data_IF_838714592548
#
_entry.id   IF_838714592548
#
_cell.length_a   1.000
_cell.length_b   1.000
_cell.length_c   1.000
_cell.angle_alpha   90.00
_cell.angle_beta   90.00
_cell.angle_gamma   90.00
#
_symmetry.space_group_name_H-M   'P 1'
#
loop_
_entity.id
_entity.type
_entity.pdbx_description
1 polymer ?
#
# COMPACT_ATOMS: atom_id res chain seq x y z
N UNK A 1 10.08 -29.11 7.32
CA UNK A 1 10.14 -28.79 6.42
C UNK A 1 9.14 -27.86 6.09
N UNK A 2 9.78 -26.61 5.34
CA UNK A 2 9.13 -25.35 4.71
C UNK A 2 8.12 -26.20 3.22
N UNK A 3 6.86 -26.58 3.23
CA UNK A 3 6.84 -27.13 1.54
C UNK A 3 6.73 -26.37 0.84
N UNK A 4 7.24 -26.96 -0.52
CA UNK A 4 7.38 -26.23 -1.33
C UNK A 4 6.70 -25.71 -2.61
N UNK A 5 5.51 -25.16 -2.05
CA UNK A 5 4.22 -25.14 -3.15
C UNK A 5 4.75 -23.83 -3.64
N UNK A 6 4.27 -23.68 -5.13
CA UNK A 6 4.23 -22.55 -5.63
C UNK A 6 3.79 -20.88 -4.88
N UNK A 7 4.37 -20.55 -4.51
CA UNK A 7 3.82 -19.02 -3.70
C UNK A 7 3.34 -18.02 -4.80
N UNK A 8 2.09 -17.78 -5.34
CA UNK A 8 1.84 -16.77 -6.80
C UNK A 8 2.12 -15.43 -6.12
N UNK A 9 2.82 -15.37 -6.45
CA UNK A 9 3.74 -13.96 -6.25
C UNK A 9 3.28 -12.59 -7.07
N UNK A 10 2.85 -13.36 -8.39
CA UNK A 10 2.58 -12.67 -9.62
C UNK A 10 0.88 -12.12 -9.01
N UNK A 11 0.39 -12.60 -8.10
CA UNK A 11 -0.59 -11.90 -7.85
C UNK A 11 -0.49 -11.33 -6.56
N UNK A 12 -0.88 -9.80 -6.31
CA UNK A 12 -0.42 -9.10 -5.35
C UNK A 12 -1.93 -8.11 -4.90
N UNK A 13 -2.23 -7.99 -3.68
CA UNK A 13 -3.55 -6.97 -3.44
C UNK A 13 -2.98 -5.63 -3.52
N UNK A 14 -3.63 -4.58 -3.91
CA UNK A 14 -3.05 -3.38 -3.45
C UNK A 14 -4.47 -2.57 -3.78
N UNK A 15 -4.14 -1.28 -2.66
CA UNK A 15 -5.35 -0.42 -1.59
C UNK A 15 -4.23 0.87 -2.56
N UNK A 16 -5.90 1.32 -3.10
CA UNK A 16 -5.50 2.81 -3.67
C UNK A 16 -5.57 4.08 -2.69
N UNK A 17 -4.63 4.87 -2.39
CA UNK A 17 -5.07 5.93 -1.58
C UNK A 17 -5.03 7.23 -2.40
N UNK A 18 -6.70 7.80 -2.26
CA UNK A 18 -6.90 9.04 -3.29
C UNK A 18 -6.80 10.22 -3.11
N UNK A 19 -6.88 10.78 -1.77
CA UNK A 19 -6.82 11.92 -1.34
C UNK A 19 -5.46 12.01 -0.18
N UNK A 20 -4.48 11.21 -0.31
CA UNK A 20 -3.11 11.85 0.60
C UNK A 20 -3.15 13.02 0.71
N UNK A 21 -3.00 13.64 1.87
CA UNK A 21 -2.43 14.80 2.39
C UNK A 21 -0.75 15.60 1.57
N UNK A 22 -0.57 16.47 1.08
CA UNK A 22 1.19 16.78 0.55
C UNK A 22 2.14 16.62 1.26
N UNK A 23 1.35 16.45 2.93
CA UNK A 23 2.56 16.61 3.86
C UNK A 23 2.96 15.06 4.27
N UNK A 24 2.26 14.16 3.82
CA UNK A 24 2.19 12.88 4.22
C UNK A 24 3.41 12.11 3.46
N UNK A 25 4.57 11.68 4.42
CA UNK A 25 5.50 11.03 3.75
C UNK A 25 5.32 9.69 3.18
N UNK A 26 6.30 9.07 2.21
CA UNK A 26 6.26 7.72 1.96
C UNK A 26 6.57 6.77 3.14
N UNK A 27 7.31 7.48 3.90
CA UNK A 27 8.03 6.53 4.84
C UNK A 27 7.24 6.69 6.01
N UNK A 28 6.16 7.55 6.16
CA UNK A 28 5.36 7.78 7.03
C UNK A 28 4.02 6.64 6.58
N UNK A 29 3.14 6.38 5.13
CA UNK A 29 2.83 5.42 5.20
C UNK A 29 3.43 4.45 4.98
N UNK A 30 4.62 3.85 4.71
CA UNK A 30 5.57 2.76 4.99
C UNK A 30 5.04 2.15 6.39
N UNK A 31 5.70 3.24 7.32
CA UNK A 31 5.91 2.58 8.59
C UNK A 31 4.38 2.28 8.82
N UNK A 32 3.33 2.89 9.28
CA UNK A 32 1.86 2.30 9.36
C UNK A 32 1.94 0.77 8.44
N UNK A 33 2.04 0.88 7.35
CA UNK A 33 1.70 -0.36 6.50
C UNK A 33 2.22 -1.24 6.67
N UNK A 34 3.72 -1.09 7.59
CA UNK A 34 4.51 -2.24 8.40
C UNK A 34 4.03 -2.84 9.27
N UNK A 35 3.23 -2.19 9.87
CA UNK A 35 2.69 -3.08 11.15
C UNK A 35 1.56 -4.36 10.73
N UNK A 36 1.25 -3.73 9.44
CA UNK A 36 0.20 -4.49 8.66
C UNK A 36 1.21 -6.44 8.50
N UNK A 37 0.97 -7.25 8.80
CA UNK A 37 1.55 -8.70 8.08
C UNK A 37 0.74 -8.42 6.38
N UNK A 38 2.43 -9.31 5.52
CA UNK A 38 2.24 -8.89 4.43
C UNK A 38 2.45 -7.53 3.08
N UNK A 39 2.74 -6.24 3.97
CA UNK A 39 3.26 -5.47 3.61
C UNK A 39 3.73 -6.01 2.53
N UNK A 40 3.99 -5.53 1.12
CA UNK A 40 5.49 -5.22 0.58
C UNK A 40 5.64 -3.89 -0.19
N UNK A 41 5.09 -3.20 -0.29
CA UNK A 41 5.43 -1.72 -0.87
C UNK A 41 4.00 -0.54 -1.02
N UNK A 42 5.14 0.53 -0.49
CA UNK A 42 3.67 2.02 -0.88
C UNK A 42 4.87 2.66 -2.13
N UNK A 43 3.52 3.27 -2.88
CA UNK A 43 3.92 4.14 -4.16
C UNK A 43 3.41 5.29 -3.96
N UNK A 44 3.94 6.62 -4.00
CA UNK A 44 2.80 7.90 -3.86
C UNK A 44 3.15 8.42 -5.46
N UNK A 45 2.47 9.22 -5.97
CA UNK A 45 2.57 9.76 -7.22
C UNK A 45 2.71 11.22 -7.36
N UNK A 46 3.25 11.85 -8.15
CA UNK A 46 3.58 13.65 -8.04
C UNK A 46 2.10 13.94 -7.73
N UNK A 47 2.36 15.13 -6.82
CA UNK A 47 1.78 16.30 -6.19
C UNK A 47 0.51 16.73 -7.61
N UNK A 48 -0.45 16.65 -7.58
CA UNK A 48 -1.37 17.09 -8.85
C UNK A 48 -1.35 18.60 -8.36
N UNK A 49 -1.22 19.71 -9.02
CA UNK A 49 -1.73 21.46 -8.47
C UNK A 49 -2.70 21.55 -8.58
N UNK A 50 -3.76 20.97 -9.51
CA UNK A 50 -5.17 21.26 -9.66
C UNK A 50 -6.08 20.62 -8.67
N UNK A 51 -5.27 19.56 -7.69
CA UNK A 51 -6.06 19.21 -7.02
C UNK A 51 -5.90 19.47 -5.37
N UNK A 52 -5.29 20.76 -5.29
CA UNK A 52 -4.94 21.11 -4.40
C UNK A 52 -3.25 20.44 -3.14
N UNK A 53 -2.30 19.86 -4.89
CA UNK A 53 -1.06 19.38 -4.12
C UNK A 53 -1.44 17.82 -3.19
N UNK A 54 -2.87 17.71 -3.18
CA UNK A 54 -3.24 15.96 -2.98
C UNK A 54 -2.42 15.45 -4.38
N UNK A 55 -1.76 13.91 -3.54
CA UNK A 55 -1.30 13.17 -3.86
C UNK A 55 -2.11 11.74 -4.17
N UNK A 56 -2.04 10.93 -5.17
CA UNK A 56 -2.59 9.65 -4.61
C UNK A 56 -1.23 8.64 -4.63
N UNK A 57 -1.69 7.54 -3.87
CA UNK A 57 -1.04 6.26 -3.72
C UNK A 57 -1.62 5.31 -4.05
N UNK A 58 -0.43 3.83 -3.88
CA UNK A 58 -0.94 2.89 -3.65
C UNK A 58 -0.03 1.66 -2.99
N UNK A 59 -0.77 0.92 -2.06
CA UNK A 59 -0.07 0.20 -0.69
C UNK A 59 -0.32 -1.25 -1.50
N UNK A 60 1.07 -2.14 -1.86
CA UNK A 60 0.65 -3.27 -2.05
C UNK A 60 0.79 -4.22 -1.30
N UNK A 61 0.26 -4.85 -0.92
CA UNK A 61 0.11 -6.38 0.06
C UNK A 61 0.53 -7.89 -0.83
N UNK A 62 0.76 -8.72 0.00
CA UNK A 62 1.07 -10.07 -0.75
C UNK A 62 -0.81 -10.78 -0.63
N UNK A 63 -0.81 -11.57 -1.57
CA UNK A 63 -2.00 -12.62 -1.70
C UNK A 63 -2.35 -13.09 -0.71
N UNK A 64 -3.00 -13.10 0.66
CA UNK A 64 -3.35 -13.87 1.92
C UNK A 64 -4.09 -13.07 2.88
N UNK A 65 -3.41 -11.44 2.91
CA UNK A 65 -4.07 -10.56 3.78
C UNK A 65 -5.44 -10.47 3.33
N UNK A 66 -6.47 -10.43 3.89
CA UNK A 66 -7.40 -9.52 3.90
C UNK A 66 -7.39 -8.31 4.07
N UNK A 67 -7.01 -7.58 2.98
CA UNK A 67 -7.18 -6.15 2.26
C UNK A 67 -8.60 -5.13 3.28
N UNK A 68 -9.73 -6.03 3.46
CA UNK A 68 -10.72 -5.49 4.33
C UNK A 68 -9.94 -4.51 5.79
N UNK A 69 -8.98 -5.06 6.58
CA UNK A 69 -8.72 -4.12 7.92
C UNK A 69 -7.81 -3.19 7.52
N UNK A 70 -7.31 -3.55 6.36
CA UNK A 70 -6.51 -2.24 5.59
C UNK A 70 -6.80 -1.27 4.74
N UNK A 71 -8.34 -1.32 4.66
CA UNK A 71 -8.96 0.25 3.77
C UNK A 71 -9.36 0.90 5.20
N UNK A 72 -9.30 0.96 6.06
CA UNK A 72 -9.39 2.02 6.92
C UNK A 72 -8.48 2.59 7.08
N UNK A 73 -6.92 2.73 6.61
CA UNK A 73 -6.23 3.63 6.82
C UNK A 73 -6.04 4.99 6.02
#
# INVERSE_FOLDING_TARGET
>A
MKSDEPRALHRTASIFLRNLAPTITKQEVEAMCKRYSGFLRAAIADPQPDRRWFRRGWVTFERGVKSRKSASI
#
